data_IF_285847635417
#
_entry.id   IF_285847635417
#
_cell.length_a   1.000
_cell.length_b   1.000
_cell.length_c   1.000
_cell.angle_alpha   90.00
_cell.angle_beta   90.00
_cell.angle_gamma   90.00
#
_symmetry.space_group_name_H-M   'P 1'
#
loop_
_entity.id
_entity.type
_entity.pdbx_description
1 polymer ?
#
# COMPACT_ATOMS: atom_id res chain seq x y z
N UNK A 1 -7.00 35.42 -5.54
CA UNK A 1 -7.37 33.87 -5.59
C UNK A 1 -6.44 33.21 -5.65
N UNK A 2 -5.99 32.56 -4.23
CA UNK A 2 -4.71 31.11 -4.61
C UNK A 2 -4.98 30.12 -5.45
N UNK A 3 -4.41 29.93 -6.13
CA UNK A 3 -4.48 28.66 -7.00
C UNK A 3 -4.48 27.12 -5.89
N UNK A 4 -5.52 26.71 -6.50
CA UNK A 4 -5.52 25.11 -5.59
C UNK A 4 -4.08 24.88 -5.99
N UNK A 5 -3.33 24.31 -5.00
CA UNK A 5 -2.11 23.95 -5.45
C UNK A 5 -1.85 22.75 -6.27
N UNK A 6 -0.71 22.28 -7.18
CA UNK A 6 -1.33 21.16 -7.98
C UNK A 6 -1.10 19.76 -7.11
N UNK A 7 -2.23 19.12 -7.79
CA UNK A 7 -2.35 17.82 -7.23
C UNK A 7 -1.05 17.13 -6.62
N UNK A 8 -0.91 17.06 -5.10
CA UNK A 8 0.18 16.32 -4.97
C UNK A 8 0.65 14.94 -5.28
N UNK A 9 1.73 14.74 -5.74
CA UNK A 9 1.96 13.26 -6.40
C UNK A 9 2.54 12.97 -4.90
N UNK A 10 1.85 11.78 -4.52
CA UNK A 10 2.29 11.26 -3.51
C UNK A 10 3.56 9.55 -3.96
N UNK A 11 4.30 9.15 -3.41
CA UNK A 11 4.85 7.80 -3.34
C UNK A 11 4.40 7.44 -1.60
N UNK A 12 3.79 5.67 -2.22
CA UNK A 12 3.86 4.78 -1.52
C UNK A 12 4.88 3.73 -1.55
N UNK A 13 5.59 3.63 -0.31
CA UNK A 13 6.49 2.28 -0.15
C UNK A 13 5.59 1.66 0.66
N UNK A 14 5.64 -0.17 -0.04
CA UNK A 14 5.18 -0.98 1.04
C UNK A 14 6.56 -1.60 1.15
N UNK A 15 6.73 -2.55 2.50
CA UNK A 15 7.60 -3.17 3.63
C UNK A 15 6.88 -4.47 3.64
N UNK A 16 5.80 -4.20 4.50
CA UNK A 16 4.89 -5.38 4.85
C UNK A 16 4.20 -6.16 4.39
N UNK A 17 3.74 -7.31 4.45
CA UNK A 17 2.88 -8.16 3.51
C UNK A 17 1.68 -7.56 3.36
N UNK A 18 1.35 -7.21 1.49
CA UNK A 18 0.13 -7.13 1.27
C UNK A 18 -0.47 -7.78 0.52
N UNK A 19 -2.34 -7.53 0.14
CA UNK A 19 -3.07 -8.66 -0.50
C UNK A 19 -4.25 -7.22 -1.17
N UNK A 20 -5.29 -7.87 -2.13
CA UNK A 20 -6.35 -7.53 -2.59
C UNK A 20 -7.31 -8.17 -1.94
N UNK A 21 -8.01 -7.30 -1.24
CA UNK A 21 -9.46 -7.64 -0.55
C UNK A 21 -9.13 -8.36 0.79
N UNK A 22 -10.19 -9.18 1.06
CA UNK A 22 -10.37 -9.92 2.87
C UNK A 22 -9.44 -11.13 2.42
N UNK A 23 -8.57 -11.53 3.68
CA UNK A 23 -7.89 -12.57 3.92
C UNK A 23 -8.43 -13.76 3.81
N UNK A 24 -9.34 -14.30 3.95
CA UNK A 24 -10.35 -15.40 3.85
C UNK A 24 -10.34 -15.56 1.67
N UNK A 25 -10.58 -14.30 1.25
CA UNK A 25 -10.96 -14.51 -0.18
C UNK A 25 -9.46 -14.55 -0.91
N UNK A 26 -8.57 -13.90 -0.49
CA UNK A 26 -6.87 -13.74 -0.83
C UNK A 26 -6.72 -15.18 -0.44
N UNK A 27 -6.47 -15.79 0.66
CA UNK A 27 -5.96 -17.14 0.81
C UNK A 27 -6.89 -18.08 -0.28
N UNK A 28 -7.94 -18.28 -0.68
CA UNK A 28 -8.68 -18.57 -1.54
C UNK A 28 -8.20 -18.37 -3.01
N UNK A 29 -7.55 -17.45 -3.56
CA UNK A 29 -7.50 -17.11 -4.63
C UNK A 29 -5.91 -17.58 -4.65
N UNK A 30 -5.12 -17.61 -3.86
CA UNK A 30 -3.59 -17.91 -3.43
C UNK A 30 -3.46 -19.73 -3.85
N UNK A 31 -4.11 -20.69 -3.17
CA UNK A 31 -4.60 -21.80 -2.74
C UNK A 31 -4.86 -22.10 -4.54
N UNK A 32 -5.76 -21.77 -4.97
CA UNK A 32 -6.33 -22.02 -6.53
C UNK A 32 -5.10 -21.53 -7.31
N UNK A 33 -4.68 -20.56 -7.41
CA UNK A 33 -3.12 -20.44 -8.04
C UNK A 33 -2.09 -20.81 -8.14
N UNK A 34 -1.84 -20.82 -7.06
CA UNK A 34 -0.22 -21.49 -6.11
C UNK A 34 -0.65 -23.04 -6.38
N UNK A 35 0.81 -23.87 -7.14
CA UNK A 35 0.48 -25.00 -6.76
C UNK A 35 1.09 -25.44 -5.92
N UNK A 36 0.82 -26.84 -5.24
CA UNK A 36 1.20 -27.66 -3.84
C UNK A 36 2.80 -27.38 -3.56
N UNK A 37 3.27 -26.75 -2.71
CA UNK A 37 4.97 -26.53 -2.17
C UNK A 37 5.49 -25.60 -3.15
N UNK A 38 4.67 -24.75 -3.72
CA UNK A 38 5.47 -23.26 -4.21
C UNK A 38 5.46 -22.33 -2.86
N UNK A 39 7.42 -22.23 -3.19
CA UNK A 39 7.63 -21.23 -2.70
C UNK A 39 7.36 -19.65 -2.78
N UNK A 40 6.75 -18.88 -1.72
CA UNK A 40 6.39 -17.62 -1.92
C UNK A 40 4.73 -17.91 -2.58
N UNK A 41 3.97 -18.32 -2.11
CA UNK A 41 2.69 -18.40 -3.39
C UNK A 41 2.27 -17.20 -3.63
N UNK A 42 2.32 -16.20 -3.01
CA UNK A 42 1.33 -14.97 -2.65
C UNK A 42 2.38 -14.07 -4.09
N UNK A 43 3.39 -13.98 -4.36
CA UNK A 43 4.28 -13.46 -4.91
C UNK A 43 3.35 -13.02 -6.59
N UNK A 44 3.24 -14.44 -6.85
CA UNK A 44 2.55 -14.30 -8.70
C UNK A 44 1.55 -13.81 -8.59
N UNK A 45 0.75 -13.94 -7.62
CA UNK A 45 -0.77 -13.47 -6.98
C UNK A 45 -1.03 -12.38 -7.11
N UNK A 46 -0.28 -11.41 -6.66
CA UNK A 46 0.48 -10.23 -6.16
C UNK A 46 0.75 -9.69 -7.45
N UNK A 47 1.22 -10.24 -8.13
CA UNK A 47 1.98 -9.42 -9.39
C UNK A 47 0.63 -9.84 -10.40
N UNK A 48 -0.46 -10.62 -10.46
CA UNK A 48 -1.26 -10.58 -11.34
C UNK A 48 -2.37 -9.82 -11.07
N UNK A 49 -2.62 -9.42 -9.85
CA UNK A 49 -3.38 -8.52 -9.62
C UNK A 49 -3.24 -7.18 -9.92
N UNK A 50 -1.91 -6.64 -9.54
CA UNK A 50 -1.39 -5.43 -9.98
C UNK A 50 -1.19 -5.25 -11.68
N UNK A 51 -0.93 -6.20 -11.84
CA UNK A 51 -1.06 -6.26 -13.81
C UNK A 51 -2.52 -6.07 -14.10
N UNK A 52 -3.37 -6.98 -13.69
CA UNK A 52 -4.61 -6.92 -13.83
C UNK A 52 -5.38 -5.21 -13.30
N UNK A 53 -4.81 -4.47 -12.32
CA UNK A 53 -5.31 -3.65 -11.81
C UNK A 53 -4.91 -1.96 -12.85
N UNK A 54 -3.74 -2.15 -13.52
CA UNK A 54 -2.82 -1.54 -14.29
C UNK A 54 -4.15 -1.57 -15.62
N UNK A 55 -4.34 -2.61 -16.08
CA UNK A 55 -4.99 -2.76 -17.47
C UNK A 55 -6.40 -2.44 -17.11
N UNK A 56 -6.98 -2.47 -16.15
CA UNK A 56 -8.54 -2.15 -15.76
C UNK A 56 -8.60 -0.18 -16.09
N UNK A 57 -9.23 -0.08 -16.49
CA UNK A 57 -8.96 2.09 -15.88
C UNK A 57 -9.79 2.55 -14.88
N UNK A 58 -9.48 1.46 -13.99
CA UNK A 58 -9.85 2.17 -12.47
C UNK A 58 -8.85 2.07 -11.87
N UNK A 59 -7.41 2.31 -12.03
CA UNK A 59 -6.04 2.65 -11.09
C UNK A 59 -6.11 3.89 -10.29
N UNK A 60 -7.08 4.71 -10.41
CA UNK A 60 -7.33 5.50 -9.50
C UNK A 60 -7.38 5.22 -7.96
N UNK A 61 -6.95 6.24 -6.97
CA UNK A 61 -7.22 5.99 -5.99
C UNK A 61 -8.53 6.52 -5.63
N UNK A 62 -9.44 6.28 -4.99
CA UNK A 62 -10.97 6.87 -4.40
C UNK A 62 -10.79 7.10 -3.25
N UNK A 63 -10.43 6.15 -2.31
CA UNK A 63 -9.86 6.25 -1.00
C UNK A 63 -8.90 5.58 0.30
N UNK A 64 -8.19 6.31 1.03
CA UNK A 64 -7.69 5.89 1.45
C UNK A 64 -7.72 5.55 3.54
N UNK A 65 -7.82 4.40 3.63
CA UNK A 65 -8.22 4.08 5.48
C UNK A 65 -6.93 3.86 6.16
N UNK A 66 -6.41 4.43 6.76
CA UNK A 66 -5.79 3.88 7.98
C UNK A 66 -5.98 3.41 9.02
N UNK A 67 -6.09 2.43 9.95
CA UNK A 67 -6.72 1.77 11.20
C UNK A 67 -5.17 1.27 11.71
N UNK A 68 -5.49 0.85 13.33
CA UNK A 68 -4.66 0.63 14.46
C UNK A 68 -3.81 -0.61 13.62
N UNK A 69 -4.24 -1.49 12.09
CA UNK A 69 -3.87 -2.81 12.24
C UNK A 69 -3.16 -2.52 10.75
N UNK A 70 -3.49 -1.51 9.52
CA UNK A 70 -3.56 -1.68 8.46
C UNK A 70 -3.51 -0.66 7.95
N UNK A 71 -3.11 0.02 6.43
CA UNK A 71 -3.38 0.72 5.79
C UNK A 71 -4.24 -0.12 4.47
N UNK A 72 -5.48 0.75 4.42
CA UNK A 72 -6.62 0.39 3.47
C UNK A 72 -6.19 1.19 1.95
N UNK A 73 -6.22 0.63 0.91
CA UNK A 73 -6.30 1.85 -0.40
C UNK A 73 -7.35 1.10 -1.33
N UNK A 74 -8.45 1.71 -0.99
CA UNK A 74 -9.64 1.36 -2.74
C UNK A 74 -9.40 2.26 -3.92
N UNK A 75 -9.56 1.18 -4.73
CA UNK A 75 -9.54 2.16 -6.65
C UNK A 75 -10.70 2.45 -6.74
N UNK A 76 -10.65 3.27 -7.85
CA UNK A 76 -12.20 3.40 -8.32
C UNK A 76 -12.95 2.12 -8.94
N UNK A 77 -12.05 1.79 -9.82
CA UNK A 77 -12.83 0.07 -10.00
C UNK A 77 -13.13 -1.17 -8.99
N UNK A 78 -13.25 -0.60 -7.29
CA UNK A 78 -13.52 -1.28 -6.41
C UNK A 78 -12.76 -2.17 -5.77
N UNK A 79 -11.62 -2.47 -6.17
CA UNK A 79 -10.52 -3.25 -5.28
C UNK A 79 -9.80 -2.71 -4.35
N UNK A 80 -9.68 -3.27 -3.51
CA UNK A 80 -8.70 -2.76 -2.07
C UNK A 80 -7.66 -3.38 -1.58
N UNK A 81 -6.83 -2.52 -1.90
CA UNK A 81 -5.15 -3.46 -1.52
C UNK A 81 -4.86 -2.73 0.13
N UNK A 82 -4.65 -4.00 0.83
CA UNK A 82 -4.56 -3.69 2.29
C UNK A 82 -3.74 -4.66 2.66
N UNK A 83 -2.62 -3.64 3.81
CA UNK A 83 -1.22 -3.62 3.72
C UNK A 83 -1.11 -3.44 5.48
N UNK A 84 -0.36 -4.59 5.78
CA UNK A 84 -0.18 -5.02 7.25
C UNK A 84 0.76 -3.62 7.98
N UNK A 85 0.46 -3.43 9.16
CA UNK A 85 1.24 -2.50 9.73
C UNK A 85 2.17 -3.30 10.81
N UNK A 86 2.49 -4.15 10.95
CA UNK A 86 3.60 -5.13 11.46
C UNK A 86 4.62 -5.87 10.31
N UNK A 87 5.39 -5.17 10.92
CA UNK A 87 6.67 -5.99 10.61
C UNK A 87 7.41 -6.21 11.75
N UNK A 88 8.95 -7.30 11.59
CA UNK A 88 9.94 -6.88 12.77
C UNK A 88 10.32 -5.96 13.06
N UNK A 89 10.94 -6.20 14.40
CA UNK A 89 10.73 -5.35 15.54
C UNK A 89 12.09 -3.82 15.07
N UNK A 90 11.85 -3.11 14.73
CA UNK A 90 12.87 -1.78 14.02
C UNK A 90 12.75 -1.26 12.36
N UNK A 91 11.73 -2.24 12.11
CA UNK A 91 11.22 -2.14 10.27
C UNK A 91 10.08 -1.13 10.41
N UNK A 92 10.32 -0.46 8.99
CA UNK A 92 9.34 0.46 8.62
C UNK A 92 8.33 -0.21 7.79
N UNK A 93 6.56 -0.34 7.97
CA UNK A 93 5.80 -1.73 7.50
C UNK A 93 5.17 -0.62 5.89
N UNK A 94 5.52 0.30 6.28
CA UNK A 94 5.07 1.00 4.82
C UNK A 94 5.50 2.74 5.03
N UNK A 95 5.46 3.50 3.82
CA UNK A 95 5.71 5.08 3.59
C UNK A 95 5.18 5.63 2.96
N UNK A 96 4.11 6.85 3.10
CA UNK A 96 4.14 7.55 2.48
C UNK A 96 4.79 9.09 2.12
N UNK A 97 5.37 9.69 1.33
CA UNK A 97 6.03 10.83 1.22
C UNK A 97 5.94 11.59 -0.11
N UNK A 98 6.49 13.07 -0.37
CA UNK A 98 6.52 13.17 -1.19
C UNK A 98 7.41 12.93 -2.72
N UNK A 99 6.72 12.65 -3.34
CA UNK A 99 7.33 11.83 -4.65
C UNK A 99 8.88 12.88 -5.02
N UNK A 100 9.70 11.40 -5.65
CA UNK A 100 11.31 11.55 -5.68
C UNK A 100 11.85 12.63 -4.98
N UNK A 101 11.56 12.94 -3.70
CA UNK A 101 12.29 13.58 -2.44
C UNK A 101 12.61 12.50 -1.94
N UNK A 102 13.92 12.12 -0.69
CA UNK A 102 14.22 11.04 -0.25
C UNK A 102 13.52 11.77 1.60
N UNK A 103 13.58 11.15 2.01
CA UNK A 103 12.33 11.14 3.18
C UNK A 103 13.04 12.29 4.14
N UNK A 104 14.60 12.39 4.07
CA UNK A 104 15.13 13.59 5.13
C UNK A 104 15.33 14.63 3.99
N UNK A 105 14.82 15.00 3.33
CA UNK A 105 14.51 16.09 2.43
C UNK A 105 13.21 16.05 2.15
N UNK A 106 11.93 15.36 2.18
CA UNK A 106 10.98 15.57 2.16
C UNK A 106 9.99 16.59 2.68
N UNK A 107 8.96 17.75 2.40
CA UNK A 107 8.95 18.45 3.09
C UNK A 107 7.59 18.07 4.51
N UNK A 108 7.20 16.92 3.71
CA UNK A 108 6.38 15.95 4.66
C UNK A 108 6.85 14.45 4.64
N UNK A 109 6.52 13.82 5.75
CA UNK A 109 6.53 11.93 5.37
C UNK A 109 5.64 11.75 6.37
N UNK A 110 4.97 10.29 5.77
CA UNK A 110 4.21 9.32 7.01
C UNK A 110 4.85 8.21 6.96
N UNK A 111 5.36 7.39 7.97
CA UNK A 111 5.41 5.97 8.40
C UNK A 111 4.66 5.78 9.56
N UNK A 112 4.91 4.04 8.92
CA UNK A 112 4.15 2.85 10.07
C UNK A 112 5.77 2.27 10.89
N UNK A 113 5.86 2.64 11.83
CA UNK A 113 6.68 1.51 12.66
C UNK A 113 6.01 0.46 13.76
N UNK A 114 6.63 -0.57 13.84
CA UNK A 114 5.81 -1.44 15.18
C UNK A 114 4.31 -0.74 15.66
N UNK A 115 3.24 -0.77 14.37
CA UNK A 115 2.04 -0.49 14.31
C UNK A 115 1.90 1.43 14.92
N UNK A 116 3.29 1.71 15.21
CA UNK A 116 2.31 3.44 15.57
C UNK A 116 3.02 4.16 14.43
N UNK A 117 2.03 5.77 14.13
CA UNK A 117 2.22 6.15 13.09
C UNK A 117 3.07 7.20 13.53
N UNK A 118 3.98 7.37 12.62
CA UNK A 118 4.56 8.94 12.82
C UNK A 118 4.63 9.95 11.32
N UNK A 119 4.24 11.27 11.91
CA UNK A 119 4.25 12.42 10.86
C UNK A 119 5.61 13.31 11.15
N UNK A 120 5.92 13.58 10.16
CA UNK A 120 6.64 14.65 10.28
C UNK A 120 7.06 15.69 8.98
N UNK A 121 6.88 16.98 9.15
CA UNK A 121 6.42 17.95 8.94
C UNK A 121 7.76 19.05 8.63
N UNK A 122 7.99 19.57 7.85
CA UNK A 122 9.22 20.75 8.01
C UNK A 122 8.50 22.23 8.49
N UNK A 123 9.63 22.85 9.22
CA UNK A 123 8.68 23.98 9.49
C UNK A 123 9.63 25.02 8.30
#
# INVERSE_FOLDING_TARGET
>A
MDGLGDPQELELTIEADWRIGDEADWQAKVRRLAPEGAVEPEEPVQAYELASMRWSDGSNVSDVVLTAGELRVTTQGGATIVIGSSVERGETAWSIGQRGAPEHEATWSVCCVDGVVYVKGSE
#
